data_IF_136079615731
#
_entry.id   IF_136079615731
#
_cell.length_a   1.000
_cell.length_b   1.000
_cell.length_c   1.000
_cell.angle_alpha   90.00
_cell.angle_beta   90.00
_cell.angle_gamma   90.00
#
_symmetry.space_group_name_H-M   'P 1'
#
loop_
_entity.id
_entity.type
_entity.pdbx_description
1 polymer ?
#
# COMPACT_ATOMS: atom_id res chain seq x y z
N UNK A 1 6.15 28.14 45.01
CA UNK A 1 6.58 29.40 44.42
C UNK A 1 5.23 30.15 44.41
N UNK A 2 5.04 31.51 45.44
CA UNK A 2 4.04 32.18 45.21
C UNK A 2 4.01 32.93 43.43
N UNK A 3 3.26 33.03 42.92
CA UNK A 3 3.50 34.06 41.67
C UNK A 3 4.67 35.29 41.76
N UNK A 4 4.30 36.00 43.05
CA UNK A 4 5.33 37.11 43.52
C UNK A 4 6.76 36.52 43.43
N UNK A 5 7.09 35.34 43.90
CA UNK A 5 8.18 34.74 44.03
C UNK A 5 8.76 34.85 42.36
N UNK A 6 8.37 34.14 41.56
CA UNK A 6 8.82 33.71 39.98
C UNK A 6 8.78 35.32 39.49
N UNK A 7 7.85 36.21 39.59
CA UNK A 7 8.14 37.62 39.08
C UNK A 7 9.78 37.90 38.79
N UNK A 8 9.91 38.08 40.38
CA UNK A 8 10.99 38.58 41.17
C UNK A 8 12.42 37.87 40.96
N UNK A 9 12.33 36.41 40.54
CA UNK A 9 13.39 35.43 40.06
C UNK A 9 13.54 35.47 38.65
N UNK A 10 12.56 36.13 37.46
CA UNK A 10 12.40 36.54 36.29
C UNK A 10 13.47 37.45 35.89
N UNK A 11 13.13 38.48 36.65
CA UNK A 11 13.91 39.80 37.23
C UNK A 11 15.43 39.73 37.21
N UNK A 12 15.73 39.04 38.13
CA UNK A 12 17.28 38.85 38.25
C UNK A 12 17.60 37.80 36.98
N UNK A 13 17.50 36.98 36.58
CA UNK A 13 18.25 36.43 35.62
C UNK A 13 17.65 37.04 33.95
N UNK A 14 17.20 37.80 33.89
CA UNK A 14 16.82 38.83 32.87
C UNK A 14 17.74 38.44 32.34
N UNK A 15 18.90 39.97 32.69
CA UNK A 15 19.91 39.70 31.64
C UNK A 15 21.10 38.92 31.18
N UNK A 16 20.83 37.73 32.41
CA UNK A 16 21.88 36.27 31.47
C UNK A 16 21.02 35.29 30.73
N UNK A 17 19.62 35.90 30.32
CA UNK A 17 18.34 34.99 29.35
C UNK A 17 18.92 35.90 28.51
N UNK A 18 18.69 37.06 28.68
CA UNK A 18 18.92 38.05 27.32
C UNK A 18 20.30 37.57 26.28
N UNK A 19 21.55 37.75 27.34
CA UNK A 19 22.85 37.61 27.00
C UNK A 19 22.61 36.51 26.39
N UNK A 20 21.97 35.11 26.69
CA UNK A 20 21.69 33.24 26.35
C UNK A 20 21.11 33.64 24.93
N UNK A 21 20.21 34.69 24.80
CA UNK A 21 19.34 34.53 23.54
C UNK A 21 19.93 35.04 22.12
N UNK A 22 20.84 35.91 22.59
CA UNK A 22 21.33 36.98 21.43
C UNK A 22 22.58 35.95 21.15
N UNK A 23 23.12 34.93 21.74
CA UNK A 23 24.42 34.18 21.35
C UNK A 23 23.95 32.64 21.06
N UNK A 24 22.41 32.22 21.53
CA UNK A 24 22.04 30.95 21.08
C UNK A 24 22.41 30.61 19.04
N UNK A 25 22.35 29.61 19.35
CA UNK A 25 22.16 29.30 17.84
C UNK A 25 20.63 29.45 17.35
N UNK A 26 20.48 28.87 15.70
CA UNK A 26 18.84 29.38 15.20
C UNK A 26 18.11 28.31 15.68
N UNK A 27 18.59 27.00 15.82
CA UNK A 27 17.84 26.06 16.14
C UNK A 27 17.38 26.29 17.74
N UNK A 28 18.54 26.51 18.23
CA UNK A 28 18.36 26.53 20.08
C UNK A 28 17.30 27.68 19.77
N UNK A 29 17.18 29.06 19.26
CA UNK A 29 16.00 29.65 19.52
C UNK A 29 15.24 29.46 19.39
N UNK A 30 14.72 28.39 18.34
CA UNK A 30 13.56 28.38 18.29
C UNK A 30 13.06 27.53 18.77
N UNK A 31 13.91 26.35 19.60
CA UNK A 31 13.43 25.31 20.50
C UNK A 31 13.15 26.29 21.79
N UNK A 32 13.88 26.97 22.05
CA UNK A 32 13.96 28.06 23.35
C UNK A 32 12.48 28.65 23.27
N UNK A 33 12.65 29.59 21.96
CA UNK A 33 11.09 30.34 22.63
C UNK A 33 9.81 29.37 22.28
N UNK A 34 10.01 28.46 21.56
CA UNK A 34 8.60 27.52 21.89
C UNK A 34 8.23 26.80 22.96
N UNK A 35 9.55 26.21 23.55
CA UNK A 35 9.15 26.09 25.24
C UNK A 35 9.03 27.17 26.17
N UNK A 36 9.44 28.23 25.83
CA UNK A 36 9.00 29.07 26.74
C UNK A 36 7.76 29.65 26.63
N UNK A 37 7.25 30.08 25.33
CA UNK A 37 5.94 30.14 25.34
C UNK A 37 4.51 29.13 25.60
N UNK A 38 5.26 27.89 25.79
CA UNK A 38 4.39 26.36 26.28
C UNK A 38 4.20 26.69 27.88
N UNK A 39 5.47 27.13 28.44
CA UNK A 39 5.50 27.39 29.55
C UNK A 39 4.22 28.06 30.57
N UNK A 40 3.53 28.96 29.47
CA UNK A 40 2.74 29.70 30.17
C UNK A 40 2.95 30.85 31.05
N UNK A 41 3.91 31.66 31.26
CA UNK A 41 4.79 31.99 32.06
C UNK A 41 5.41 33.35 31.25
N UNK A 42 5.44 33.29 29.65
CA UNK A 42 6.12 34.07 29.02
C UNK A 42 5.75 35.48 28.69
N UNK A 43 6.72 36.55 28.84
CA UNK A 43 6.65 37.51 29.44
C UNK A 43 7.10 38.52 27.39
N UNK A 44 6.18 39.26 27.50
CA UNK A 44 6.49 39.61 26.06
C UNK A 44 7.70 40.16 25.56
N UNK A 45 8.12 40.92 26.17
CA UNK A 45 8.95 41.13 25.94
C UNK A 45 10.92 40.68 25.57
N UNK A 46 10.45 39.16 26.42
CA UNK A 46 11.26 38.30 25.91
C UNK A 46 11.14 37.39 24.84
N UNK A 47 9.58 37.15 24.28
CA UNK A 47 9.36 37.22 23.14
C UNK A 47 9.65 37.78 21.92
N UNK A 48 9.78 39.03 22.07
CA UNK A 48 10.05 40.00 21.40
C UNK A 48 11.90 39.89 21.14
N UNK A 49 12.58 39.57 22.28
CA UNK A 49 13.50 39.65 22.00
C UNK A 49 13.97 38.10 21.04
N UNK A 50 13.77 37.14 21.44
CA UNK A 50 13.07 36.21 20.63
C UNK A 50 12.81 36.83 19.05
N UNK A 51 12.09 37.28 18.95
CA UNK A 51 11.56 37.44 17.81
C UNK A 51 12.87 38.17 16.98
N UNK A 52 13.07 39.23 17.27
CA UNK A 52 14.49 39.85 16.79
C UNK A 52 15.47 39.19 16.22
N UNK A 53 16.16 38.25 17.15
CA UNK A 53 17.13 37.58 17.24
C UNK A 53 16.70 36.39 15.99
N UNK A 54 16.03 35.70 16.03
CA UNK A 54 15.68 34.63 14.74
C UNK A 54 15.28 35.67 13.29
N UNK A 55 14.93 36.88 13.58
CA UNK A 55 14.53 37.47 12.08
C UNK A 55 15.70 37.96 11.86
N UNK A 56 16.58 38.30 12.83
CA UNK A 56 18.20 38.60 11.76
C UNK A 56 19.02 37.36 11.81
N UNK A 57 19.02 36.41 12.28
CA UNK A 57 19.87 34.67 11.96
C UNK A 57 19.09 33.82 10.62
N UNK A 58 17.65 34.34 10.25
CA UNK A 58 16.83 33.42 9.45
C UNK A 58 17.96 33.97 8.41
N UNK A 59 18.21 35.15 7.97
CA UNK A 59 18.60 35.34 6.86
C UNK A 59 20.09 35.34 6.16
N UNK A 60 20.90 34.54 7.16
CA UNK A 60 22.26 33.89 7.16
C UNK A 60 22.46 32.30 7.42
N UNK A 61 21.18 31.64 7.94
CA UNK A 61 21.08 30.75 8.12
C UNK A 61 21.33 29.45 6.90
N UNK A 62 21.39 28.75 6.78
CA UNK A 62 21.68 27.51 5.70
C UNK A 62 20.67 26.85 5.93
N UNK A 63 20.08 26.79 4.10
CA UNK A 63 18.97 26.23 4.26
C UNK A 63 18.58 24.68 5.02
N UNK A 64 19.58 24.04 5.02
CA UNK A 64 19.45 22.24 4.92
C UNK A 64 19.18 22.78 7.09
N UNK A 65 20.05 23.58 7.34
CA UNK A 65 19.77 23.92 9.13
C UNK A 65 18.07 24.44 9.27
N UNK A 66 17.98 25.50 8.40
CA UNK A 66 16.76 25.58 7.98
C UNK A 66 15.35 24.42 8.18
N UNK A 67 15.66 23.44 6.86
CA UNK A 67 15.07 22.25 6.98
C UNK A 67 14.62 21.61 8.13
N UNK A 68 15.52 21.00 9.13
CA UNK A 68 16.02 20.57 9.79
C UNK A 68 15.15 20.97 11.32
N UNK A 69 15.05 22.26 11.54
CA UNK A 69 14.18 23.15 12.38
C UNK A 69 12.80 23.67 11.67
N UNK A 70 12.56 22.62 11.34
CA UNK A 70 10.42 22.26 10.37
C UNK A 70 9.86 22.28 10.98
N UNK A 71 9.65 21.47 12.29
CA UNK A 71 9.39 20.97 13.56
C UNK A 71 8.64 22.56 14.37
N UNK A 72 9.51 23.57 14.18
CA UNK A 72 9.49 25.09 14.75
C UNK A 72 9.05 25.93 13.94
N UNK A 73 9.27 26.05 12.66
CA UNK A 73 8.72 26.68 11.90
C UNK A 73 7.59 27.51 12.43
N UNK A 74 6.71 27.52 12.97
CA UNK A 74 5.34 27.75 13.84
C UNK A 74 5.66 29.19 14.44
N UNK A 75 6.87 29.23 14.81
CA UNK A 75 7.66 29.90 15.74
C UNK A 75 8.69 31.52 14.92
N UNK A 76 8.37 31.80 13.80
CA UNK A 76 9.16 32.10 12.45
C UNK A 76 8.05 33.26 11.82
N UNK A 77 8.06 34.21 11.94
CA UNK A 77 7.64 35.61 11.53
C UNK A 77 7.25 34.64 9.87
N UNK A 78 5.86 35.05 9.50
CA UNK A 78 5.76 33.97 8.02
C UNK A 78 6.01 34.69 6.61
N UNK A 79 6.12 36.15 6.97
CA UNK A 79 6.53 37.36 6.13
C UNK A 79 8.10 36.81 5.89
N UNK A 80 9.10 36.55 6.85
CA UNK A 80 10.04 36.19 6.89
C UNK A 80 10.73 34.73 6.19
N UNK A 81 9.88 33.65 6.49
CA UNK A 81 10.10 32.12 6.42
C UNK A 81 9.45 32.45 4.64
N UNK A 82 8.56 33.13 4.15
CA UNK A 82 8.52 33.13 2.95
C UNK A 82 9.20 34.07 2.26
N UNK A 83 9.48 35.09 2.58
CA UNK A 83 10.70 35.38 1.68
C UNK A 83 12.35 34.74 1.39
N UNK A 84 12.54 33.95 3.02
CA UNK A 84 13.40 32.89 2.61
C UNK A 84 13.24 31.99 1.77
N UNK A 85 12.04 31.09 1.97
CA UNK A 85 11.79 30.41 0.84
C UNK A 85 11.56 30.61 -0.91
N UNK A 86 11.36 31.96 -0.86
CA UNK A 86 11.35 32.64 -2.08
C UNK A 86 12.44 32.66 -2.54
N UNK A 87 13.84 33.11 -1.76
CA UNK A 87 14.54 33.16 -2.71
C UNK A 87 15.10 31.55 -3.71
N UNK A 88 16.14 31.80 -4.60
CA UNK A 88 16.46 30.53 -5.22
C UNK A 88 17.05 29.83 -4.62
N UNK A 89 16.66 28.57 -4.07
CA UNK A 89 16.93 26.97 -3.60
C UNK A 89 18.49 27.04 -3.63
N UNK A 90 19.28 26.45 -2.97
CA UNK A 90 20.66 25.79 -3.25
C UNK A 90 20.70 25.38 -4.21
N UNK A 91 21.71 25.06 -5.41
CA UNK A 91 21.82 24.01 -6.64
C UNK A 91 21.47 22.58 -6.04
N UNK A 92 21.75 22.07 -4.61
CA UNK A 92 21.14 20.87 -3.87
C UNK A 92 20.37 20.85 -3.13
N UNK A 93 19.08 20.91 -3.39
CA UNK A 93 17.85 20.57 -2.30
C UNK A 93 17.49 19.29 -2.12
N UNK A 94 17.65 18.74 -0.96
CA UNK A 94 16.89 16.86 -1.16
C UNK A 94 15.41 17.29 -1.16
N UNK A 95 15.19 16.81 -2.35
CA UNK A 95 13.06 16.41 -2.22
C UNK A 95 12.68 15.98 -0.44
N UNK A 96 13.11 14.88 -0.52
CA UNK A 96 13.06 14.44 0.58
C UNK A 96 13.18 14.95 2.24
N UNK A 97 14.16 16.21 2.34
CA UNK A 97 14.45 16.52 3.28
C UNK A 97 13.13 17.79 3.40
N UNK A 98 13.02 18.30 2.13
CA UNK A 98 11.88 18.83 1.71
C UNK A 98 10.79 18.84 2.33
N UNK A 99 9.92 17.57 1.77
CA UNK A 99 8.76 16.59 2.15
C UNK A 99 8.64 16.20 3.55
N UNK A 100 9.81 16.13 4.28
CA UNK A 100 9.74 15.66 5.64
C UNK A 100 10.08 17.15 6.29
N UNK A 101 10.35 18.00 6.00
CA UNK A 101 10.58 19.41 6.63
C UNK A 101 8.69 19.75 6.22
N UNK A 102 7.88 19.73 5.58
CA UNK A 102 6.15 20.21 5.31
C UNK A 102 5.50 19.23 6.04
N UNK A 103 5.94 17.75 5.95
CA UNK A 103 4.99 17.45 7.00
C UNK A 103 5.11 17.58 8.56
N UNK A 104 6.60 17.53 8.80
CA UNK A 104 6.74 18.24 10.57
C UNK A 104 6.20 19.70 10.77
N UNK A 105 6.19 20.37 9.66
CA UNK A 105 5.21 21.73 9.74
C UNK A 105 4.07 21.45 9.70
N UNK A 106 3.30 20.90 9.05
CA UNK A 106 1.89 20.33 8.89
C UNK A 106 1.79 20.10 10.51
N UNK A 107 1.98 18.90 11.17
CA UNK A 107 1.84 18.09 11.96
C UNK A 107 1.90 19.21 13.43
N UNK A 108 2.66 20.35 13.21
CA UNK A 108 2.79 21.36 14.63
C UNK A 108 1.43 21.87 14.60
N UNK A 109 0.25 21.79 13.96
CA UNK A 109 -0.99 22.28 13.98
C UNK A 109 -1.57 23.60 13.42
N UNK A 110 -0.36 24.52 13.46
CA UNK A 110 0.03 25.97 13.05
C UNK A 110 0.63 26.62 11.90
N UNK A 111 0.49 25.32 10.99
CA UNK A 111 1.27 25.45 9.30
C UNK A 111 0.16 26.28 8.54
N UNK A 112 0.81 27.23 8.01
CA UNK A 112 0.36 28.24 7.39
C UNK A 112 0.00 27.73 5.74
N UNK A 113 -1.09 27.86 5.27
CA UNK A 113 -1.11 27.93 3.69
C UNK A 113 -0.66 28.45 3.12
N UNK A 114 -0.12 29.39 2.82
CA UNK A 114 0.77 29.99 1.68
C UNK A 114 1.70 29.64 1.73
N UNK A 115 2.84 29.34 3.25
CA UNK A 115 4.16 28.13 3.35
C UNK A 115 4.06 26.95 2.90
N UNK A 116 2.74 26.33 3.03
CA UNK A 116 2.33 24.76 2.33
C UNK A 116 2.24 24.69 1.03
N UNK A 117 1.82 26.01 -0.05
CA UNK A 117 1.70 26.11 -1.12
C UNK A 117 2.86 26.06 -1.55
N UNK A 118 4.30 27.47 -0.94
CA UNK A 118 5.47 27.34 -1.35
C UNK A 118 6.35 26.10 -1.35
N UNK A 119 6.00 25.65 -0.36
CA UNK A 119 7.26 23.98 -0.29
C UNK A 119 6.61 23.39 -1.27
N UNK A 120 5.18 23.18 -1.77
CA UNK A 120 3.93 22.56 -2.48
C UNK A 120 5.19 22.70 -4.05
N UNK A 121 4.90 24.10 -4.42
CA UNK A 121 5.31 24.53 -5.50
C UNK A 121 7.36 24.25 -5.90
N UNK A 122 7.82 24.09 -4.61
CA UNK A 122 9.28 24.01 -4.44
C UNK A 122 9.89 22.69 -4.92
N UNK A 123 8.64 21.48 -3.98
CA UNK A 123 8.68 20.29 -4.14
C UNK A 123 8.22 19.71 -5.61
N UNK A 124 7.14 20.61 -6.43
CA UNK A 124 7.60 20.61 -7.89
C UNK A 124 8.48 20.36 -8.91
N UNK A 125 9.48 21.86 -8.80
CA UNK A 125 10.15 22.06 -9.11
C UNK A 125 11.63 20.81 -8.98
N UNK A 126 11.90 20.14 -8.40
CA UNK A 126 12.60 18.97 -7.99
C UNK A 126 12.03 17.60 -7.96
N UNK A 127 11.11 17.34 -8.08
CA UNK A 127 10.18 16.39 -7.71
C UNK A 127 10.55 15.73 -9.37
N UNK A 128 10.67 16.09 -10.65
CA UNK A 128 10.65 15.86 -12.10
C UNK A 128 12.14 15.12 -11.98
N UNK A 129 13.06 15.52 -10.94
CA UNK A 129 14.77 13.99 -11.22
C UNK A 129 14.23 13.19 -10.17
N UNK A 130 13.83 13.01 -9.32
CA UNK A 130 13.47 12.34 -7.96
C UNK A 130 13.44 11.00 -8.62
N UNK A 131 14.54 10.09 -8.92
CA UNK A 131 14.30 8.63 -8.78
C UNK A 131 13.00 8.18 -8.83
N UNK A 132 12.09 7.08 -9.23
CA UNK A 132 11.30 6.72 -8.77
C UNK A 132 11.59 5.63 -7.29
N UNK A 133 12.24 5.06 -7.26
CA UNK A 133 12.95 4.15 -6.84
C UNK A 133 13.35 4.87 -5.12
N UNK A 134 14.03 6.05 -5.49
CA UNK A 134 14.11 6.81 -3.90
C UNK A 134 13.23 7.01 -3.45
N UNK A 135 11.69 7.66 -4.13
CA UNK A 135 10.66 7.93 -3.88
C UNK A 135 9.47 7.05 -2.90
N UNK A 136 9.93 5.86 -3.30
CA UNK A 136 9.35 4.57 -2.61
C UNK A 136 9.73 4.44 -1.18
N UNK A 137 11.24 4.35 -1.20
CA UNK A 137 11.26 4.47 0.44
C UNK A 137 10.54 5.61 1.61
N UNK A 138 10.27 6.31 0.41
CA UNK A 138 9.75 7.50 1.19
C UNK A 138 8.12 7.84 1.34
N UNK A 139 7.77 6.53 0.75
CA UNK A 139 5.75 5.97 0.69
C UNK A 139 4.92 6.50 1.54
N UNK A 140 5.71 6.77 2.98
CA UNK A 140 4.71 6.96 4.17
C UNK A 140 4.59 8.23 4.11
N UNK A 141 4.98 9.19 3.70
CA UNK A 141 5.34 10.75 3.36
C UNK A 141 4.42 10.87 2.12
N UNK A 142 3.72 9.91 1.28
CA UNK A 142 3.20 10.56 0.07
C UNK A 142 2.11 11.11 0.44
N UNK A 143 1.27 10.96 1.30
CA UNK A 143 0.09 11.63 1.68
C UNK A 143 0.54 13.28 1.78
N UNK A 144 1.48 14.09 1.81
CA UNK A 144 2.20 15.14 2.22
C UNK A 144 2.19 15.90 0.84
N UNK A 145 2.76 14.98 -0.44
CA UNK A 145 2.29 15.07 -1.60
C UNK A 145 1.54 15.71 -2.05
N UNK A 146 1.06 17.19 -2.83
CA UNK A 146 -0.46 17.61 -3.32
C UNK A 146 -0.73 16.45 -4.63
N UNK A 147 -1.64 16.27 -4.61
CA UNK A 147 -2.25 15.24 -5.90
C UNK A 147 -1.95 16.23 -7.06
N UNK A 148 -2.07 17.34 -7.18
CA UNK A 148 -2.09 18.02 -8.39
C UNK A 148 -0.46 18.06 -8.65
N UNK A 149 0.26 17.76 -7.88
CA UNK A 149 1.66 17.48 -8.58
C UNK A 149 2.29 16.13 -8.74
N UNK A 150 2.09 15.44 -7.68
CA UNK A 150 1.96 13.77 -7.84
C UNK A 150 1.51 13.02 -8.71
N UNK A 151 0.21 13.22 -9.34
CA UNK A 151 -0.58 12.68 -10.37
C UNK A 151 0.46 12.55 -11.56
N UNK A 152 0.39 13.90 -12.01
CA UNK A 152 1.36 14.28 -13.31
C UNK A 152 2.66 13.71 -13.47
N UNK A 153 2.99 13.73 -12.16
CA UNK A 153 4.50 12.42 -11.94
C UNK A 153 4.25 11.35 -12.17
N UNK A 154 3.24 10.80 -11.34
CA UNK A 154 3.36 9.42 -11.38
C UNK A 154 3.02 8.77 -13.08
N UNK A 155 1.84 9.80 -13.36
CA UNK A 155 1.22 9.17 -15.10
C UNK A 155 2.83 9.63 -16.06
N UNK A 156 3.63 10.31 -15.71
CA UNK A 156 4.62 10.31 -16.80
C UNK A 156 6.21 9.59 -16.48
N UNK A 157 6.36 9.14 -15.14
CA UNK A 157 7.43 8.30 -14.91
C UNK A 157 6.94 6.34 -14.44
N UNK A 158 5.76 6.06 -13.99
CA UNK A 158 5.21 4.26 -13.81
C UNK A 158 5.62 4.21 -14.98
N UNK A 159 5.09 4.18 -16.19
CA UNK A 159 4.58 3.56 -17.62
C UNK A 159 6.30 2.72 -18.06
N UNK A 160 7.38 4.39 -17.57
CA UNK A 160 8.64 3.89 -18.42
C UNK A 160 10.03 3.59 -17.47
N UNK A 161 9.35 3.12 -16.56
CA UNK A 161 10.96 3.34 -15.19
C UNK A 161 10.46 1.76 -14.26
N UNK A 162 9.24 1.40 -14.16
CA UNK A 162 8.67 0.29 -13.28
C UNK A 162 8.47 -1.03 -14.07
N UNK A 163 8.78 -2.09 -13.54
CA UNK A 163 7.62 -3.34 -13.34
C UNK A 163 6.49 -3.50 -12.91
N UNK A 164 5.87 -4.25 -13.06
CA UNK A 164 4.44 -4.91 -12.97
C UNK A 164 4.69 -5.10 -10.91
N UNK A 165 5.68 -5.70 -10.98
CA UNK A 165 5.89 -5.59 -9.53
C UNK A 165 6.34 -4.23 -8.51
N UNK A 166 6.60 -3.77 -8.76
CA UNK A 166 7.20 -2.42 -8.18
C UNK A 166 6.01 -1.63 -8.36
N UNK A 167 5.06 -2.00 -9.58
CA UNK A 167 4.15 -1.21 -9.66
C UNK A 167 2.94 -1.13 -8.60
N UNK A 168 2.76 -2.88 -8.54
CA UNK A 168 2.10 -3.55 -8.15
C UNK A 168 2.48 -2.94 -5.80
N UNK A 169 3.63 -3.43 -5.61
CA UNK A 169 4.33 -2.92 -4.43
C UNK A 169 3.73 -1.38 -4.16
N UNK A 170 4.25 -0.63 -4.67
CA UNK A 170 3.91 0.96 -4.58
C UNK A 170 2.48 1.48 -4.60
N UNK A 171 1.99 0.41 -5.21
CA UNK A 171 0.51 0.64 -4.72
C UNK A 171 0.06 0.48 -3.93
N UNK A 172 0.22 -1.12 -3.19
CA UNK A 172 -0.12 -1.34 -1.73
C UNK A 172 0.29 -0.39 -0.77
N UNK A 173 1.66 -0.11 -1.02
CA UNK A 173 2.29 1.02 0.22
C UNK A 173 1.78 2.05 0.05
N UNK A 174 1.11 2.87 -0.58
CA UNK A 174 0.42 3.91 -0.72
C UNK A 174 -1.54 3.65 -0.27
N UNK A 175 -1.58 2.65 -0.82
CA UNK A 175 -3.01 1.96 0.50
C UNK A 175 -2.77 1.84 1.43
N UNK A 176 -1.60 1.66 2.21
CA UNK A 176 -1.44 1.57 3.42
C UNK A 176 -1.22 2.35 4.48
N UNK A 177 -0.26 3.27 3.54
CA UNK A 177 0.27 4.29 4.34
C UNK A 177 -1.19 5.46 4.46
N UNK A 178 -1.34 5.54 3.34
CA UNK A 178 -2.23 6.82 3.42
C UNK A 178 -3.61 6.17 3.62
N UNK A 179 -4.08 5.21 4.39
CA UNK A 179 -5.23 4.81 5.41
C UNK A 179 -6.48 5.29 6.01
N UNK A 180 -6.51 6.66 5.87
CA UNK A 180 -6.77 7.99 6.42
C UNK A 180 -7.47 8.69 5.70
N UNK A 181 -6.41 9.43 4.66
CA UNK A 181 -6.48 10.31 3.62
C UNK A 181 -6.04 9.68 1.70
N UNK A 182 -6.42 8.45 1.56
CA UNK A 182 -5.85 7.66 0.49
C UNK A 182 -6.84 8.68 -0.95
N UNK A 183 -5.69 9.37 -1.67
CA UNK A 183 -6.83 9.73 -2.74
C UNK A 183 -7.51 8.82 -3.70
N UNK A 184 -8.00 8.61 -4.12
CA UNK A 184 -8.68 7.25 -5.22
C UNK A 184 -7.83 8.03 -6.01
N UNK A 185 -7.90 9.05 -7.10
CA UNK A 185 -7.40 9.38 -8.21
C UNK A 185 -5.66 9.02 -8.18
N UNK A 186 -5.26 8.89 -7.17
CA UNK A 186 -3.57 8.22 -7.45
C UNK A 186 -3.75 6.20 -7.11
N UNK A 187 -4.43 6.33 -6.81
CA UNK A 187 -5.03 4.63 -6.83
C UNK A 187 -5.28 4.29 -8.48
N UNK A 188 -6.39 5.13 -9.09
CA UNK A 188 -6.50 5.23 -10.60
C UNK A 188 -5.88 5.58 -11.29
N UNK A 189 -4.45 6.34 -10.81
CA UNK A 189 -3.14 6.06 -11.61
C UNK A 189 -2.27 4.76 -11.43
N UNK A 190 -2.38 4.31 -10.47
CA UNK A 190 -1.74 2.81 -10.35
C UNK A 190 -2.74 1.79 -10.87
N UNK A 191 -3.94 1.69 -11.27
CA UNK A 191 -4.20 0.44 -11.84
C UNK A 191 -4.12 1.32 -13.29
N UNK A 192 -4.25 2.12 -13.43
CA UNK A 192 -4.49 2.01 -15.15
C UNK A 192 -2.79 1.67 -15.59
N UNK A 193 -1.98 2.29 -15.32
CA UNK A 193 -0.68 1.98 -15.25
C UNK A 193 -0.29 0.35 -15.23
N UNK A 194 -1.15 -0.49 -13.88
CA UNK A 194 -0.92 -1.69 -14.48
C UNK A 194 -1.85 -2.23 -15.50
N UNK A 195 -2.80 -2.28 -15.71
CA UNK A 195 -3.67 -1.70 -16.59
C UNK A 195 -2.85 -2.48 -18.00
N UNK A 196 -2.38 -1.04 -18.51
CA UNK A 196 -1.48 -1.06 -19.26
C UNK A 196 0.32 -2.03 -19.54
N UNK A 197 0.58 -2.42 -18.18
CA UNK A 197 1.55 -3.38 -18.10
C UNK A 197 1.03 -5.12 -18.39
N UNK A 198 0.05 -5.22 -17.90
CA UNK A 198 -0.61 -6.39 -17.95
C UNK A 198 -1.10 -6.79 -19.43
N UNK A 199 -2.21 -5.51 -20.09
CA UNK A 199 -1.73 -5.76 -21.49
C UNK A 199 -0.21 -6.07 -22.68
N UNK A 200 0.54 -5.04 -22.17
CA UNK A 200 1.74 -5.13 -22.85
C UNK A 200 2.50 -7.06 -22.56
N UNK A 201 2.07 -7.00 -21.38
CA UNK A 201 2.99 -8.37 -21.23
C UNK A 201 2.20 -9.93 -21.66
N UNK A 202 3.29 -10.83 -22.04
CA UNK A 202 2.78 -11.72 -22.26
C UNK A 202 2.02 -13.21 -21.45
N UNK A 203 1.08 -13.77 -21.82
CA UNK A 203 0.27 -14.50 -20.69
C UNK A 203 0.59 -15.28 -20.06
N UNK A 204 1.69 -15.64 -20.13
CA UNK A 204 2.64 -16.94 -19.84
C UNK A 204 3.24 -15.72 -18.68
N UNK A 205 3.94 -15.30 -18.64
CA UNK A 205 4.42 -14.05 -17.83
C UNK A 205 3.69 -13.50 -16.93
N UNK A 206 2.71 -13.30 -17.53
CA UNK A 206 1.28 -12.62 -16.31
C UNK A 206 0.75 -13.93 -15.43
N UNK A 207 0.79 -14.95 -15.84
CA UNK A 207 0.43 -16.19 -15.17
C UNK A 207 1.81 -16.41 -14.02
N UNK A 208 2.64 -16.23 -14.58
CA UNK A 208 4.17 -16.68 -13.49
C UNK A 208 3.57 -15.60 -12.44
N UNK A 209 3.50 -14.16 -12.89
CA UNK A 209 3.06 -13.17 -12.08
C UNK A 209 2.52 -13.52 -10.86
N UNK A 210 0.87 -14.20 -11.56
CA UNK A 210 -0.15 -14.09 -10.47
C UNK A 210 0.67 -15.07 -9.45
N UNK A 211 1.14 -16.53 -9.83
CA UNK A 211 1.24 -17.38 -8.95
C UNK A 211 2.74 -17.08 -8.17
N UNK A 212 3.75 -16.88 -8.36
CA UNK A 212 4.60 -16.26 -8.17
C UNK A 212 4.67 -14.39 -6.91
N UNK A 213 3.71 -14.24 -7.63
CA UNK A 213 4.15 -12.47 -6.97
C UNK A 213 2.98 -12.08 -6.14
N UNK A 214 2.07 -13.94 -4.72
CA UNK A 214 1.67 -13.63 -3.46
C UNK A 214 2.83 -13.82 -2.60
N UNK A 215 4.15 -14.39 -2.54
CA UNK A 215 5.29 -14.16 -1.66
C UNK A 215 5.64 -13.28 -1.76
N UNK A 216 5.84 -12.36 -2.30
CA UNK A 216 6.13 -10.79 -2.21
C UNK A 216 5.73 -9.99 -0.95
N UNK A 217 4.10 -10.33 -0.69
CA UNK A 217 3.72 -9.67 0.37
C UNK A 217 4.31 -9.74 1.65
N UNK A 218 5.15 -10.87 1.74
CA UNK A 218 6.12 -11.01 3.54
C UNK A 218 6.94 -10.15 3.71
N UNK A 219 7.34 -9.61 2.35
CA UNK A 219 8.51 -8.58 3.10
C UNK A 219 8.23 -7.17 2.88
N UNK A 220 6.86 -6.67 2.85
CA UNK A 220 6.75 -5.42 3.53
C UNK A 220 6.50 -5.67 4.63
N UNK A 221 7.13 -4.87 5.36
CA UNK A 221 7.55 -4.98 7.30
C UNK A 221 5.63 -4.05 7.56
N UNK A 222 5.15 -3.99 6.89
CA UNK A 222 3.38 -4.30 6.98
C UNK A 222 2.63 -5.19 8.19
N UNK A 223 2.11 -5.09 9.17
CA UNK A 223 1.07 -6.42 9.56
C UNK A 223 0.46 -6.75 8.66
N UNK A 224 0.56 -7.66 8.18
CA UNK A 224 -0.27 -9.28 7.46
C UNK A 224 -1.44 -8.69 6.68
N UNK A 225 -0.82 -7.68 5.27
CA UNK A 225 -1.96 -7.59 4.26
C UNK A 225 -2.59 -8.64 3.80
N UNK A 226 -3.99 -8.64 3.83
CA UNK A 226 -5.07 -9.92 3.69
C UNK A 226 -4.42 -10.38 2.22
N UNK A 227 -4.72 -11.59 2.37
CA UNK A 227 -4.54 -11.93 0.80
C UNK A 227 -5.13 -12.37 -0.59
N UNK A 228 -5.97 -10.98 -0.30
CA UNK A 228 -6.68 -10.64 -1.36
C UNK A 228 -5.40 -10.08 -2.58
N UNK A 229 -5.98 -10.72 -3.83
CA UNK A 229 -5.24 -10.10 -5.32
C UNK A 229 -4.98 -8.86 -5.15
N UNK A 230 -3.57 -9.16 -5.43
CA UNK A 230 -3.11 -7.29 -5.61
C UNK A 230 -3.24 -6.44 -7.03
N UNK A 231 -3.85 -7.40 -7.72
CA UNK A 231 -4.31 -6.21 -8.90
C UNK A 231 -6.30 -6.94 -9.39
N UNK A 232 -6.78 -5.08 -9.19
CA UNK A 232 -8.03 -5.31 -9.40
C UNK A 232 -8.88 -6.73 -10.24
N UNK A 233 -9.67 -7.46 -9.61
CA UNK A 233 -10.16 -8.59 -10.73
C UNK A 233 -10.75 -8.41 -12.03
N UNK A 234 -11.51 -6.59 -12.36
CA UNK A 234 -11.71 -6.14 -12.88
C UNK A 234 -11.02 -6.02 -13.85
N UNK A 235 -9.85 -6.13 -13.71
CA UNK A 235 -8.88 -5.52 -15.02
C UNK A 235 -8.39 -7.44 -15.05
N UNK A 236 -8.36 -7.83 -14.15
CA UNK A 236 -7.37 -9.43 -14.41
C UNK A 236 -8.52 -9.98 -15.17
N UNK A 237 -9.92 -10.18 -14.70
CA UNK A 237 -10.79 -11.45 -15.34
C UNK A 237 -11.02 -11.12 -17.06
N UNK A 238 -11.00 -10.24 -18.04
CA UNK A 238 -11.20 -10.03 -19.28
C UNK A 238 -10.06 -10.84 -19.74
N UNK A 239 -8.83 -10.78 -19.13
CA UNK A 239 -7.58 -11.33 -19.72
C UNK A 239 -7.75 -13.14 -19.33
N UNK A 240 -7.98 -13.29 -18.65
CA UNK A 240 -7.98 -14.19 -17.73
C UNK A 240 -9.14 -15.43 -18.74
N UNK A 241 -10.38 -14.59 -19.04
CA UNK A 241 -11.47 -15.31 -19.92
C UNK A 241 -11.11 -15.92 -20.85
N UNK A 242 -10.02 -14.78 -22.17
CA UNK A 242 -9.76 -14.93 -23.26
C UNK A 242 -8.31 -16.03 -22.95
N UNK A 243 -8.18 -16.59 -22.32
CA UNK A 243 -6.88 -17.52 -22.22
C UNK A 243 -7.46 -18.75 -21.06
N UNK A 244 -8.86 -19.48 -21.23
CA UNK A 244 -9.48 -19.90 -20.47
C UNK A 244 -8.34 -21.33 -20.33
N UNK A 245 -7.71 -21.82 -21.75
CA UNK A 245 -7.46 -23.07 -22.22
C UNK A 245 -5.83 -23.28 -21.62
N UNK A 246 -4.88 -22.20 -21.19
CA UNK A 246 -3.95 -22.47 -20.42
C UNK A 246 -3.61 -22.04 -19.42
N UNK A 247 -5.02 -21.42 -19.07
CA UNK A 247 -4.96 -21.55 -17.17
C UNK A 247 -5.41 -23.14 -16.64
N UNK A 248 -6.16 -23.79 -17.48
CA UNK A 248 -6.24 -25.21 -17.64
C UNK A 248 -5.04 -26.17 -17.03
N UNK A 249 -4.27 -25.77 -18.67
CA UNK A 249 -3.07 -26.54 -18.98
C UNK A 249 -2.06 -26.41 -18.01
N UNK A 250 -1.85 -25.04 -17.85
CA UNK A 250 -1.00 -24.57 -16.36
C UNK A 250 -1.05 -25.25 -14.47
N UNK A 251 -2.50 -25.24 -14.74
CA UNK A 251 -3.06 -26.22 -13.67
C UNK A 251 -3.28 -27.90 -13.71
N UNK A 252 -3.03 -28.36 -14.44
CA UNK A 252 -3.10 -29.49 -14.68
C UNK A 252 -1.47 -30.00 -14.46
N UNK A 253 -0.79 -28.94 -15.02
CA UNK A 253 0.87 -28.93 -15.14
C UNK A 253 1.80 -28.95 -13.67
N UNK A 254 0.66 -28.86 -13.19
CA UNK A 254 1.19 -28.45 -11.75
C UNK A 254 2.74 -29.32 -11.14
N UNK A 255 3.71 -28.47 -11.08
CA UNK A 255 4.96 -28.94 -10.24
C UNK A 255 5.48 -29.51 -8.84
N UNK A 256 4.43 -28.76 -8.28
CA UNK A 256 4.95 -29.18 -6.80
C UNK A 256 3.22 -28.52 -6.01
N UNK A 257 3.01 -28.78 -5.00
CA UNK A 257 1.92 -28.37 -3.88
C UNK A 257 1.57 -26.59 -3.95
N UNK A 258 2.36 -26.03 -3.87
CA UNK A 258 2.53 -24.38 -3.50
C UNK A 258 1.85 -24.06 -4.96
N UNK A 259 2.55 -24.48 -6.26
CA UNK A 259 2.03 -23.78 -7.70
C UNK A 259 0.65 -24.56 -8.02
N UNK A 260 0.53 -25.93 -7.24
CA UNK A 260 -1.43 -26.32 -7.64
C UNK A 260 -1.91 -25.44 -6.55
N UNK A 261 -2.10 -24.99 -5.37
CA UNK A 261 -2.91 -24.29 -4.92
C UNK A 261 -2.90 -23.09 -5.21
N UNK A 262 -1.82 -22.40 -5.83
CA UNK A 262 -1.85 -20.78 -6.25
C UNK A 262 -2.89 -20.99 -7.58
N UNK A 263 -2.43 -21.74 -8.11
CA UNK A 263 -2.98 -22.37 -9.62
C UNK A 263 -4.57 -22.54 -9.24
N UNK A 264 -5.48 -23.27 -8.97
CA UNK A 264 -6.36 -23.68 -8.51
C UNK A 264 -6.96 -22.59 -8.27
N UNK A 265 -7.06 -21.06 -7.74
CA UNK A 265 -7.72 -19.93 -7.14
C UNK A 265 -8.14 -19.30 -8.82
N UNK A 266 -7.15 -19.09 -9.76
CA UNK A 266 -7.31 -19.27 -11.28
C UNK A 266 -8.44 -20.10 -11.84
N UNK A 267 -8.57 -20.67 -11.42
CA UNK A 267 -9.90 -21.47 -11.78
C UNK A 267 -11.39 -20.74 -11.69
N UNK A 268 -11.53 -20.73 -10.18
CA UNK A 268 -12.57 -19.83 -9.51
C UNK A 268 -12.86 -18.84 -10.62
N UNK A 269 -11.68 -17.55 -10.86
CA UNK A 269 -12.25 -16.54 -12.17
C UNK A 269 -12.63 -17.19 -13.22
N UNK A 270 -12.62 -17.95 -13.78
CA UNK A 270 -12.50 -18.44 -15.22
C UNK A 270 -13.48 -19.30 -14.65
N UNK A 271 -14.47 -19.52 -13.71
CA UNK A 271 -15.28 -20.38 -13.60
C UNK A 271 -16.78 -20.46 -14.78
N UNK A 272 -16.83 -19.04 -15.04
CA UNK A 272 -17.67 -18.42 -15.74
C UNK A 272 -17.53 -18.79 -17.31
N UNK A 273 -16.58 -19.02 -17.78
CA UNK A 273 -16.43 -19.72 -19.39
C UNK A 273 -16.14 -21.06 -19.14
N UNK A 274 -15.65 -21.94 -18.11
CA UNK A 274 -15.85 -23.17 -18.50
C UNK A 274 -16.58 -24.03 -18.76
N UNK A 275 -15.97 -24.57 -20.27
CA UNK A 275 -17.31 -25.72 -21.22
C UNK A 275 -17.62 -27.06 -20.07
N UNK A 276 -18.42 -27.83 -20.55
CA UNK A 276 -18.65 -29.07 -19.92
C UNK A 276 -17.65 -30.21 -19.53
N UNK A 277 -16.69 -30.33 -20.80
CA UNK A 277 -15.60 -30.94 -21.02
C UNK A 277 -14.46 -30.56 -20.65
N UNK A 278 -13.88 -28.90 -20.20
CA UNK A 278 -12.97 -28.30 -18.70
C UNK A 278 -13.41 -28.60 -17.88
N UNK A 279 -14.65 -28.44 -17.10
CA UNK A 279 -15.21 -29.33 -15.84
C UNK A 279 -14.41 -30.36 -15.98
N UNK A 280 -14.83 -31.17 -16.30
CA UNK A 280 -14.39 -33.03 -16.48
C UNK A 280 -12.53 -33.16 -16.39
N UNK A 281 -11.99 -32.19 -17.47
CA UNK A 281 -10.80 -32.16 -17.91
C UNK A 281 -9.86 -31.93 -16.17
N UNK A 282 -10.22 -30.69 -15.60
CA UNK A 282 -10.17 -29.78 -14.26
C UNK A 282 -10.46 -31.17 -13.47
N UNK A 283 -11.81 -31.75 -13.01
CA UNK A 283 -12.19 -32.20 -12.53
C UNK A 283 -11.29 -33.61 -11.93
N UNK A 284 -11.08 -33.91 -13.41
CA UNK A 284 -9.95 -35.41 -13.25
C UNK A 284 -8.64 -35.22 -13.32
N UNK A 285 -7.99 -34.08 -13.77
CA UNK A 285 -6.92 -33.95 -13.05
C UNK A 285 -6.60 -33.88 -11.86
N UNK A 286 -7.67 -32.97 -11.07
CA UNK A 286 -7.06 -32.99 -9.27
C UNK A 286 -7.13 -34.60 -9.31
N UNK A 287 -7.38 -35.66 -9.32
CA UNK A 287 -6.83 -37.05 -8.97
C UNK A 287 -5.84 -37.96 -9.79
N UNK A 288 -5.58 -37.13 -11.14
CA UNK A 288 -4.37 -37.56 -11.82
C UNK A 288 -2.96 -37.44 -11.68
N UNK A 289 -3.37 -36.04 -11.05
CA UNK A 289 -1.41 -34.86 -10.42
C UNK A 289 -1.98 -35.17 -8.90
N UNK A 290 -1.00 -36.09 -8.37
CA UNK A 290 -0.32 -36.13 -7.16
C UNK A 290 -0.27 -34.21 -6.01
N UNK A 291 0.39 -33.36 -7.11
CA UNK A 291 0.65 -32.67 -6.46
C UNK A 291 -0.43 -31.65 -6.42
N UNK A 292 -1.56 -32.08 -7.01
CA UNK A 292 -3.06 -30.79 -7.09
C UNK A 292 -3.95 -31.75 -5.61
N UNK A 293 -4.38 -32.57 -5.87
CA UNK A 293 -5.28 -33.30 -4.50
C UNK A 293 -4.58 -33.48 -2.90
N UNK A 294 -3.26 -33.62 -3.10
CA UNK A 294 -2.57 -33.90 -2.02
C UNK A 294 -2.29 -31.95 -1.32
N UNK A 295 -2.24 -31.28 -2.29
CA UNK A 295 -2.21 -29.11 -1.96
C UNK A 295 -3.38 -29.36 -1.14
N UNK A 296 -3.18 -29.06 0.36
CA UNK A 296 -4.26 -28.84 1.03
C UNK A 296 -5.22 -27.42 0.45
N UNK A 297 -4.86 -26.27 0.37
CA UNK A 297 -5.35 -25.49 -0.16
C UNK A 297 -6.06 -25.92 -1.38
N UNK A 298 -6.07 -26.66 -2.52
CA UNK A 298 -7.21 -26.79 -3.50
C UNK A 298 -8.53 -27.49 -3.19
N UNK A 299 -8.30 -28.35 -2.40
CA UNK A 299 -9.35 -28.74 -1.86
C UNK A 299 -10.53 -27.94 -1.47
N UNK A 300 -9.87 -26.32 -0.36
CA UNK A 300 -10.79 -25.83 -0.16
C UNK A 300 -11.14 -25.02 -1.50
N UNK A 301 -10.18 -24.32 -2.18
CA UNK A 301 -10.57 -24.00 -3.66
C UNK A 301 -11.71 -24.62 -4.64
N UNK A 302 -11.46 -26.01 -4.35
CA UNK A 302 -12.20 -27.04 -5.14
C UNK A 302 -13.83 -26.93 -4.56
N UNK A 303 -13.88 -26.63 -3.64
CA UNK A 303 -15.38 -26.58 -2.49
C UNK A 303 -15.32 -24.89 -3.15
N UNK A 304 -14.90 -24.02 -3.14
CA UNK A 304 -15.43 -22.83 -3.60
C UNK A 304 -16.17 -22.93 -5.62
N UNK A 305 -15.02 -23.60 -6.21
CA UNK A 305 -15.38 -24.31 -7.28
C UNK A 305 -16.73 -24.91 -7.46
N UNK A 306 -17.23 -25.84 -6.90
CA UNK A 306 -18.55 -26.26 -6.69
C UNK A 306 -19.60 -25.41 -6.59
N UNK A 307 -19.50 -24.77 -5.51
CA UNK A 307 -20.15 -23.59 -4.32
C UNK A 307 -20.54 -22.48 -5.87
N UNK A 308 -19.64 -22.24 -6.70
CA UNK A 308 -19.72 -21.21 -7.87
C UNK A 308 -20.18 -22.28 -8.92
N UNK A 309 -20.32 -23.29 -9.16
CA UNK A 309 -21.15 -24.13 -10.44
C UNK A 309 -22.28 -24.11 -9.91
N UNK A 310 -23.04 -24.37 -8.68
CA UNK A 310 -24.02 -24.04 -8.31
C UNK A 310 -24.76 -22.87 -8.60
N UNK A 311 -24.00 -22.02 -8.25
CA UNK A 311 -24.52 -20.52 -8.28
C UNK A 311 -24.93 -20.29 -10.28
N UNK A 312 -23.82 -20.34 -10.97
CA UNK A 312 -24.04 -20.58 -11.89
C UNK A 312 -25.27 -21.53 -12.48
N UNK A 313 -25.33 -22.29 -12.02
CA UNK A 313 -26.29 -23.57 -12.59
C UNK A 313 -27.63 -23.26 -11.35
N UNK A 314 -28.30 -22.52 -11.21
CA UNK A 314 -29.54 -22.54 -10.42
C UNK A 314 -29.48 -23.14 -9.11
N UNK A 315 -28.66 -23.49 -8.14
CA UNK A 315 -28.23 -24.06 -7.58
C UNK A 315 -28.47 -26.17 -7.68
N UNK A 316 -28.37 -26.41 -8.94
CA UNK A 316 -28.09 -27.81 -9.43
C UNK A 316 -26.53 -27.95 -9.69
N UNK A 317 -26.95 -29.50 -8.83
CA UNK A 317 -25.60 -30.35 -9.32
C UNK A 317 -25.28 -30.76 -10.74
N UNK A 318 -24.38 -30.12 -11.28
CA UNK A 318 -24.11 -30.47 -12.40
C UNK A 318 -23.66 -32.20 -12.65
N UNK A 319 -23.88 -32.37 -13.85
CA UNK A 319 -23.45 -34.10 -13.93
C UNK A 319 -21.63 -34.31 -14.02
N UNK A 320 -21.05 -33.64 -14.28
CA UNK A 320 -19.25 -33.59 -14.01
C UNK A 320 -19.22 -33.81 -12.94
N UNK A 321 -19.71 -33.33 -11.57
CA UNK A 321 -19.58 -33.51 -10.25
C UNK A 321 -19.32 -35.14 -10.11
N UNK A 322 -20.50 -35.67 -10.46
CA UNK A 322 -20.96 -36.71 -9.86
C UNK A 322 -19.78 -38.07 -9.87
N UNK A 323 -19.28 -37.87 -11.11
CA UNK A 323 -18.15 -39.03 -11.28
C UNK A 323 -16.81 -38.60 -10.31
N UNK A 324 -16.77 -37.27 -10.21
CA UNK A 324 -15.48 -36.51 -9.56
C UNK A 324 -15.81 -37.42 -7.71
N UNK A 325 -17.48 -37.19 -7.34
CA UNK A 325 -17.85 -37.06 -5.51
C UNK A 325 -17.82 -38.81 -5.57
N UNK A 326 -17.99 -39.53 -6.60
CA UNK A 326 -17.88 -40.72 -6.47
C UNK A 326 -16.25 -41.61 -6.50
N UNK A 327 -15.50 -40.63 -7.16
CA UNK A 327 -13.98 -40.72 -6.77
C UNK A 327 -13.13 -40.13 -5.33
N UNK A 328 -14.15 -39.67 -5.03
CA UNK A 328 -13.75 -38.84 -3.75
C UNK A 328 -13.50 -40.26 -2.39
N UNK A 329 -14.18 -41.12 -2.73
CA UNK A 329 -14.17 -41.99 -2.06
C UNK A 329 -12.82 -43.27 -1.76
N UNK A 330 -12.19 -42.93 -2.99
CA UNK A 330 -10.89 -43.83 -3.19
C UNK A 330 -9.76 -42.94 -2.53
N UNK A 331 -9.95 -42.01 -1.81
CA UNK A 331 -9.21 -41.37 -0.93
C UNK A 331 -9.76 -41.16 0.45
N UNK A 332 -10.67 -42.50 0.99
CA UNK A 332 -10.76 -42.16 2.16
C UNK A 332 -9.46 -43.08 3.31
N UNK A 333 -8.11 -43.72 2.90
CA UNK A 333 -7.33 -43.66 3.15
C UNK A 333 -5.88 -43.16 3.84
N UNK A 334 -6.34 -41.70 3.35
CA UNK A 334 -4.95 -40.47 3.83
C UNK A 334 -5.82 -39.85 4.93
N UNK A 335 -4.82 -40.53 5.85
CA UNK A 335 -5.51 -40.30 7.14
C UNK A 335 -5.50 -38.38 7.76
N UNK A 336 -4.25 -37.66 7.14
CA UNK A 336 -4.27 -36.20 7.34
C UNK A 336 -5.45 -35.46 6.41
N UNK A 337 -6.65 -35.85 5.36
CA UNK A 337 -7.12 -35.13 5.18
C UNK A 337 -8.28 -35.45 4.81
N UNK A 338 -8.47 -36.83 5.35
CA UNK A 338 -10.11 -37.52 5.62
C UNK A 338 -11.16 -36.22 6.01
N UNK A 339 -11.13 -35.52 7.23
CA UNK A 339 -11.78 -34.80 7.52
C UNK A 339 -12.46 -33.85 6.21
N UNK A 340 -11.22 -32.92 5.45
CA UNK A 340 -11.82 -32.41 4.90
C UNK A 340 -12.31 -32.56 3.33
N UNK A 341 -12.29 -34.12 3.15
CA UNK A 341 -12.64 -34.55 2.01
C UNK A 341 -13.97 -35.03 2.89
N UNK A 342 -14.25 -35.76 3.68
CA UNK A 342 -15.75 -36.00 4.27
C UNK A 342 -16.80 -34.92 3.98
N UNK A 343 -16.13 -33.49 4.40
CA UNK A 343 -16.76 -32.34 4.89
C UNK A 343 -17.52 -32.11 3.06
N UNK A 344 -16.35 -32.54 2.19
CA UNK A 344 -16.62 -31.63 0.92
C UNK A 344 -17.51 -32.52 0.05
N UNK A 345 -17.48 -34.17 0.41
CA UNK A 345 -18.36 -34.39 0.53
C UNK A 345 -19.72 -34.68 0.93
N UNK A 346 -19.95 -34.32 1.86
CA UNK A 346 -20.89 -33.87 2.74
C UNK A 346 -21.67 -32.91 2.07
N UNK A 347 -21.33 -31.93 1.75
CA UNK A 347 -21.39 -30.40 0.71
C UNK A 347 -22.01 -31.31 -0.30
N UNK A 348 -20.74 -31.54 -1.29
CA UNK A 348 -21.90 -32.19 -2.71
C UNK A 348 -23.09 -32.68 -2.23
N UNK A 349 -22.77 -33.78 -1.32
CA UNK A 349 -24.08 -34.76 -1.23
C UNK A 349 -26.02 -34.18 -0.72
N UNK A 350 -25.64 -32.87 0.20
CA UNK A 350 -26.52 -32.02 0.62
C UNK A 350 -27.26 -31.53 -0.77
N UNK A 351 -26.58 -30.94 -2.08
CA UNK A 351 -27.58 -30.39 -3.22
C UNK A 351 -28.02 -31.93 -3.94
N UNK A 352 -27.60 -33.24 -3.73
CA UNK A 352 -27.88 -33.74 -4.97
C UNK A 352 -29.39 -34.14 -4.64
N UNK A 353 -29.88 -34.33 -6.14
CA UNK A 353 -31.58 -35.06 -5.83
C UNK A 353 -31.65 -36.74 -5.60
N UNK A 354 -32.41 -37.48 -5.23
CA UNK A 354 -32.76 -38.38 -5.13
C UNK A 354 -32.18 -39.29 -6.04
N UNK A 355 -32.48 -39.06 -6.75
CA UNK A 355 -31.98 -40.07 -8.58
C UNK A 355 -30.39 -40.06 -8.30
N UNK A 356 -29.83 -38.52 -8.40
CA UNK A 356 -28.71 -38.52 -8.41
C UNK A 356 -27.27 -39.22 -7.19
N UNK A 357 -28.28 -39.18 -6.09
CA UNK A 357 -27.75 -40.36 -4.97
C UNK A 357 -27.87 -42.12 -5.10
N UNK A 358 -28.95 -42.13 -5.79
CA UNK A 358 -29.19 -43.94 -6.20
C UNK A 358 -28.14 -43.58 -7.88
N UNK A 359 -27.50 -42.58 -8.34
CA UNK A 359 -26.70 -43.25 -9.22
C UNK A 359 -25.15 -43.47 -8.45
N UNK A 360 -24.82 -42.58 -7.46
CA UNK A 360 -23.80 -42.91 -6.82
C UNK A 360 -23.62 -44.51 -5.60
N UNK A 361 -24.75 -44.90 -5.72
CA UNK A 361 -24.76 -45.96 -4.78
C UNK A 361 -24.84 -47.24 -5.75
N UNK A 362 -25.02 -47.25 -6.94
CA UNK A 362 -24.91 -48.15 -8.39
C UNK A 362 -23.51 -48.27 -8.70
#
# INVERSE_FOLDING_TARGET
MSNYDYELWQDLIRDLLEEKIINADFDELLSAKSKYKSSGKSKPEIIELFDNCINEKILEVDFDVLLKSSTYWCEIEAEKLILYLKNPLPERVDFIELLLAKSKYKLSGKSKPEIVELLDSRMNEILVEVPFNDLLEYSKYWGEISKEIFIPYLKDNLPKRVDLDQLVRAKLKYQYNSSRNSAPEIIEVFDNCIADKIEEMPFSNLLEFLVCGREIIYEIDAPIIPEKLVIPEKLLIPILKNNVSAIITHFTESSNFADANKRSELLIMIAEELKEHQWKFILTAFFDNNQIYNARGCLADFRKLFEKSLELNNNSVQPYWLPFREKLNQLNGYQKEIIFINNFKLLIDDYLTPEQKNQLNN
#
